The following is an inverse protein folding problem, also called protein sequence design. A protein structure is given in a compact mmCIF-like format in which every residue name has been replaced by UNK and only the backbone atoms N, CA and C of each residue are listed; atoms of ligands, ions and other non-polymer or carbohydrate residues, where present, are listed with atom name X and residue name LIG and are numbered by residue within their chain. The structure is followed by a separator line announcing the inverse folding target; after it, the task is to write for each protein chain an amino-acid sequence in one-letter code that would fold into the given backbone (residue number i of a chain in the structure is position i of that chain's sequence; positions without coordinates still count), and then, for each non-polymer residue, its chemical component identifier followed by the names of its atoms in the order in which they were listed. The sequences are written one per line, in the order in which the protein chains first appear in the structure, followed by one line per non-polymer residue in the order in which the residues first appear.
data_IF_044199762478
#
_entry.id   IF_044199762478
#
_cell.length_a   1.000
_cell.length_b   1.000
_cell.length_c   1.000
_cell.angle_alpha   90.00
_cell.angle_beta   90.00
_cell.angle_gamma   90.00
#
_symmetry.space_group_name_H-M   'P 1'
#
loop_
_entity.id
_entity.type
_entity.pdbx_description
1 polymer ?
#
# COMPACT_ATOMS: atom_id res chain seq x y z
N UNK A 1 1.92 -9.83 25.33
CA UNK A 1 3.11 -9.94 25.82
C UNK A 1 4.39 -9.49 24.61
N UNK A 2 4.95 -8.61 24.90
CA UNK A 2 6.05 -7.68 23.94
C UNK A 2 6.81 -8.76 23.52
N UNK A 3 7.05 -9.40 22.67
CA UNK A 3 8.23 -10.26 21.52
C UNK A 3 9.46 -9.87 21.79
N UNK A 4 10.70 -10.11 22.86
CA UNK A 4 11.89 -9.29 22.37
C UNK A 4 12.29 -10.30 21.16
N UNK A 5 13.43 -8.95 20.37
CA UNK A 5 13.90 -9.58 19.36
C UNK A 5 14.64 -11.00 19.47
N UNK A 6 15.08 -11.29 20.63
CA UNK A 6 15.86 -12.22 20.55
C UNK A 6 15.02 -13.30 21.46
N UNK A 7 13.80 -13.17 21.82
CA UNK A 7 12.91 -14.60 21.31
C UNK A 7 12.39 -14.82 20.17
N UNK A 8 12.39 -14.12 19.19
CA UNK A 8 11.66 -13.82 18.01
C UNK A 8 13.00 -14.82 17.14
N UNK A 9 13.63 -14.45 17.44
CA UNK A 9 15.39 -15.12 16.62
C UNK A 9 15.25 -16.34 17.53
N UNK A 10 15.02 -16.88 18.31
CA UNK A 10 15.22 -18.36 19.20
C UNK A 10 13.62 -19.10 18.72
N UNK A 11 12.79 -18.73 18.42
CA UNK A 11 11.49 -18.79 17.81
C UNK A 11 11.53 -19.60 16.30
N UNK A 12 12.76 -18.93 15.33
CA UNK A 12 12.45 -18.29 14.01
C UNK A 12 13.52 -19.68 13.63
N UNK A 13 14.47 -20.12 14.85
CA UNK A 13 16.02 -21.04 14.49
C UNK A 13 14.40 -22.61 14.96
N UNK A 14 13.89 -22.55 15.96
CA UNK A 14 12.91 -23.74 16.21
C UNK A 14 12.04 -24.31 15.35
N UNK A 15 11.37 -22.93 14.38
CA UNK A 15 10.14 -23.16 13.58
C UNK A 15 10.85 -22.65 11.78
N UNK A 16 11.10 -23.30 11.39
CA UNK A 16 11.53 -23.22 10.08
C UNK A 16 10.33 -22.34 9.25
N UNK A 17 9.01 -22.79 9.33
CA UNK A 17 8.02 -22.70 8.36
C UNK A 17 7.84 -20.85 9.15
N UNK A 18 8.08 -20.64 10.27
CA UNK A 18 8.17 -19.02 10.51
C UNK A 18 9.17 -18.40 10.12
N UNK A 19 10.43 -18.54 9.53
CA UNK A 19 11.23 -18.76 9.31
C UNK A 19 11.23 -17.91 7.55
N UNK A 20 10.47 -18.64 7.23
CA UNK A 20 10.24 -18.57 5.14
C UNK A 20 8.92 -17.82 5.53
N UNK A 21 7.46 -17.85 6.68
CA UNK A 21 6.68 -17.30 6.37
C UNK A 21 7.55 -15.71 6.64
N UNK A 22 8.16 -15.31 7.57
CA UNK A 22 8.81 -13.92 7.66
C UNK A 22 9.47 -13.26 6.76
N UNK A 23 10.67 -13.94 6.10
CA UNK A 23 11.12 -13.96 5.03
C UNK A 23 10.21 -13.60 3.82
N UNK A 24 9.58 -13.98 3.80
CA UNK A 24 8.46 -14.04 2.75
C UNK A 24 7.58 -12.50 2.34
N UNK A 25 6.72 -12.61 3.98
CA UNK A 25 6.60 -10.98 4.41
C UNK A 25 7.77 -10.24 4.25
N UNK A 26 8.77 -9.97 4.58
CA UNK A 26 9.89 -9.09 4.46
C UNK A 26 10.05 -9.09 2.63
N UNK A 27 9.84 -9.62 2.12
CA UNK A 27 9.87 -9.87 0.44
C UNK A 27 9.08 -8.92 -0.14
N UNK A 28 7.61 -9.42 0.44
CA UNK A 28 6.44 -8.30 0.22
C UNK A 28 6.69 -6.91 0.24
N UNK A 29 7.42 -7.06 1.52
CA UNK A 29 7.26 -5.02 1.86
C UNK A 29 8.44 -4.74 1.09
N UNK A 30 9.40 -5.30 0.21
CA UNK A 30 10.81 -5.20 -0.42
C UNK A 30 9.91 -4.63 -1.67
N UNK A 31 9.09 -5.39 -2.42
CA UNK A 31 8.45 -5.49 -3.49
C UNK A 31 7.54 -4.04 -3.52
N UNK A 32 6.72 -4.01 -2.81
CA UNK A 32 5.69 -3.11 -2.28
C UNK A 32 6.92 -1.68 -2.16
N UNK A 33 7.44 -1.53 -1.62
CA UNK A 33 8.57 -0.41 -2.02
C UNK A 33 8.81 -0.20 -3.31
N UNK A 34 9.53 -1.15 -3.64
CA UNK A 34 9.61 -0.83 -5.17
C UNK A 34 8.77 -0.50 -6.38
N UNK A 35 7.41 -1.71 -6.33
CA UNK A 35 6.67 -1.68 -7.30
C UNK A 35 5.40 -0.07 -6.81
N UNK A 36 5.06 -0.37 -5.57
CA UNK A 36 3.83 0.66 -5.33
C UNK A 36 4.40 1.98 -5.06
N UNK A 37 4.83 1.87 -4.11
CA UNK A 37 5.91 3.57 -3.49
C UNK A 37 5.85 4.75 -4.47
N UNK A 38 6.38 3.74 -6.15
CA UNK A 38 7.00 5.01 -6.80
C UNK A 38 5.70 6.31 -7.26
N UNK A 39 4.88 5.57 -7.32
CA UNK A 39 3.47 6.34 -7.00
C UNK A 39 3.40 7.59 -6.41
N UNK A 40 4.00 7.42 -5.29
CA UNK A 40 3.81 8.84 -3.88
C UNK A 40 4.50 9.49 -5.04
N UNK A 41 5.66 9.84 -5.97
CA UNK A 41 6.70 10.78 -6.32
C UNK A 41 6.35 10.93 -7.95
N UNK A 42 5.41 10.53 -8.46
CA UNK A 42 4.76 10.04 -10.37
C UNK A 42 4.62 11.68 -10.40
N UNK A 43 4.08 12.48 -9.74
CA UNK A 43 3.49 13.54 -9.81
C UNK A 43 5.05 14.76 -10.04
N UNK A 44 5.60 15.07 -9.23
CA UNK A 44 6.99 15.37 -9.08
C UNK A 44 7.57 15.39 -9.87
N UNK A 45 7.99 13.42 -10.48
CA UNK A 45 8.77 13.42 -11.46
C UNK A 45 8.28 14.14 -13.06
N UNK A 46 7.58 13.55 -12.79
CA UNK A 46 6.38 14.24 -14.08
C UNK A 46 6.37 15.50 -14.57
N UNK A 47 6.04 16.83 -13.81
CA UNK A 47 6.13 18.03 -13.48
C UNK A 47 7.31 18.45 -13.57
N UNK A 48 8.51 17.52 -13.85
CA UNK A 48 10.24 18.09 -13.68
C UNK A 48 10.55 19.27 -12.41
N UNK A 49 9.83 19.26 -11.23
CA UNK A 49 9.82 19.34 -10.46
C UNK A 49 11.39 19.18 -9.22
N UNK A 50 11.80 18.37 -10.13
CA UNK A 50 12.84 17.09 -9.29
C UNK A 50 12.74 15.63 -9.73
N UNK A 51 14.29 15.47 -9.60
CA UNK A 51 15.12 14.64 -10.86
C UNK A 51 14.66 13.18 -10.20
N UNK A 52 14.57 12.18 -11.11
CA UNK A 52 13.40 11.13 -10.64
C UNK A 52 14.60 10.42 -9.37
N UNK A 53 16.13 10.44 -9.69
CA UNK A 53 16.99 9.48 -8.19
C UNK A 53 16.58 10.36 -7.16
N UNK A 54 16.47 11.43 -7.36
CA UNK A 54 16.70 12.07 -6.06
C UNK A 54 14.78 11.90 -5.42
N UNK A 55 14.04 11.89 -6.12
CA UNK A 55 12.94 11.70 -6.09
C UNK A 55 12.89 10.03 -5.12
N UNK A 56 13.31 9.27 -5.62
CA UNK A 56 13.41 8.08 -5.20
C UNK A 56 13.86 7.86 -3.39
N UNK A 57 14.87 8.68 -3.63
CA UNK A 57 15.55 9.09 -2.20
C UNK A 57 15.10 9.98 -1.29
N UNK A 58 14.00 10.89 -1.60
CA UNK A 58 12.92 11.71 -0.62
C UNK A 58 11.93 10.50 -0.58
N UNK A 59 11.79 9.43 -1.17
CA UNK A 59 10.35 8.69 -1.54
C UNK A 59 10.98 7.34 -0.30
N UNK A 60 12.03 6.98 -0.01
CA UNK A 60 13.01 5.95 0.50
C UNK A 60 12.61 6.54 1.78
N UNK A 61 13.00 7.80 2.10
CA UNK A 61 13.34 8.29 3.33
C UNK A 61 11.91 8.82 4.13
N UNK A 62 11.02 9.02 3.38
CA UNK A 62 9.57 9.52 3.43
C UNK A 62 8.59 8.20 4.00
N UNK A 63 9.16 7.10 3.36
CA UNK A 63 8.24 5.99 3.78
C UNK A 63 8.44 4.87 5.10
N UNK A 64 10.02 5.02 4.83
CA UNK A 64 10.68 5.05 6.34
C UNK A 64 10.31 5.61 7.34
N UNK A 65 9.68 7.32 7.72
CA UNK A 65 9.48 7.37 8.55
C UNK A 65 8.12 7.36 8.92
N UNK A 66 7.54 7.23 7.67
CA UNK A 66 5.99 7.18 7.87
C UNK A 66 5.52 6.14 7.96
N UNK A 67 6.48 4.66 8.01
CA UNK A 67 5.99 3.89 8.96
C UNK A 67 6.12 3.76 10.41
N UNK A 68 7.41 4.71 10.65
CA UNK A 68 8.36 4.87 12.08
C UNK A 68 7.55 5.46 12.78
N UNK A 69 7.16 6.62 12.43
CA UNK A 69 5.81 7.76 13.30
C UNK A 69 4.61 7.12 12.95
N UNK A 70 3.70 6.68 12.40
CA UNK A 70 2.56 6.51 12.14
C UNK A 70 2.17 5.23 12.83
N UNK A 71 3.08 4.05 12.95
CA UNK A 71 2.66 3.10 13.95
C UNK A 71 2.90 3.24 14.80
N UNK A 72 3.63 4.29 15.86
CA UNK A 72 3.93 4.55 17.00
C UNK A 72 2.29 5.26 17.62
N UNK A 73 2.05 6.09 16.55
CA UNK A 73 0.46 7.08 17.36
C UNK A 73 -0.70 5.72 16.90
N UNK A 74 -0.56 5.32 16.18
CA UNK A 74 -1.92 4.33 15.53
C UNK A 74 -1.76 3.29 14.95
N UNK A 75 -2.34 1.85 15.04
CA UNK A 75 -2.06 0.55 14.74
C UNK A 75 -3.04 -0.07 14.50
N UNK A 76 -4.31 1.09 13.75
CA UNK A 76 -5.29 0.82 13.73
C UNK A 76 -5.69 -0.29 12.22
N UNK A 77 -5.06 0.12 11.50
CA UNK A 77 -4.60 -0.34 10.18
C UNK A 77 -3.88 -1.90 10.53
N UNK A 78 -2.85 -1.91 10.80
CA UNK A 78 -2.13 -3.47 10.81
C UNK A 78 -3.25 -4.15 11.92
N UNK A 79 -4.18 -3.99 12.80
CA UNK A 79 -4.63 -4.39 13.28
C UNK A 79 -6.30 -5.31 12.72
N UNK A 80 -6.54 -4.07 11.59
CA UNK A 80 -7.83 -4.80 10.72
C UNK A 80 -6.85 -5.91 9.86
N UNK A 81 -6.07 -5.48 9.31
CA UNK A 81 -5.45 -6.63 8.60
C UNK A 81 -4.83 -7.82 9.36
N UNK A 82 -4.35 -7.98 10.55
CA UNK A 82 -4.42 -9.27 11.52
C UNK A 82 -5.50 -9.77 11.41
N UNK A 83 -6.70 -9.27 11.87
CA UNK A 83 -8.06 -10.15 12.01
C UNK A 83 -8.32 -10.40 10.89
N UNK A 84 -8.01 -10.12 9.67
CA UNK A 84 -8.79 -10.42 8.21
C UNK A 84 -9.43 -11.83 8.11
N UNK A 85 -8.27 -12.90 8.65
CA UNK A 85 -8.93 -13.93 8.14
C UNK A 85 -8.10 -14.68 9.55
N UNK A 86 -8.47 -15.75 9.60
CA UNK A 86 -8.69 -17.38 10.77
C UNK A 86 -8.14 -18.49 9.81
N UNK A 87 -6.62 -18.80 9.92
CA UNK A 87 -6.12 -20.07 9.16
C UNK A 87 -6.53 -21.44 10.12
N UNK A 88 -7.30 -21.15 11.13
CA UNK A 88 -7.67 -22.24 11.88
C UNK A 88 -6.29 -22.61 13.07
N UNK A 89 -6.59 -23.95 13.51
CA UNK A 89 -6.09 -24.13 15.27
C UNK A 89 -4.45 -24.75 14.91
N UNK A 90 -4.44 -25.32 13.35
CA UNK A 90 -3.20 -26.13 13.09
C UNK A 90 -2.18 -25.27 12.40
N UNK A 91 -1.52 -25.12 13.55
CA UNK A 91 -0.45 -23.71 13.60
C UNK A 91 0.87 -24.07 12.27
N UNK A 92 0.92 -24.97 11.57
CA UNK A 92 1.69 -25.61 10.50
C UNK A 92 0.83 -25.87 9.53
N UNK A 93 -0.20 -25.95 9.07
CA UNK A 93 -1.27 -25.69 7.92
C UNK A 93 -1.66 -24.12 7.73
N UNK A 94 -1.77 -23.72 8.84
CA UNK A 94 -1.84 -21.97 8.86
C UNK A 94 -0.54 -21.03 8.30
N UNK A 95 0.55 -21.56 8.32
CA UNK A 95 2.17 -20.85 8.54
C UNK A 95 2.48 -21.16 6.93
N UNK A 96 2.09 -22.31 6.65
CA UNK A 96 2.26 -22.62 4.81
C UNK A 96 0.93 -21.99 3.97
N UNK A 97 0.06 -21.81 4.43
CA UNK A 97 -1.06 -20.94 3.81
C UNK A 97 -0.68 -19.35 4.20
N UNK A 98 -0.04 -19.09 4.80
CA UNK A 98 0.43 -17.88 5.15
C UNK A 98 1.30 -17.86 3.96
N UNK A 99 2.40 -18.05 3.91
CA UNK A 99 3.60 -18.48 2.63
C UNK A 99 3.25 -18.32 1.41
N UNK A 100 2.30 -19.51 1.42
CA UNK A 100 1.19 -19.55 -0.58
C UNK A 100 0.76 -18.41 -0.50
N UNK A 101 -0.17 -17.16 0.43
CA UNK A 101 -0.64 -15.87 0.26
C UNK A 101 0.54 -15.15 -0.39
N UNK A 102 1.94 -15.46 0.53
CA UNK A 102 3.11 -14.03 0.46
C UNK A 102 3.59 -14.19 -1.25
N UNK A 103 3.43 -15.82 -1.39
CA UNK A 103 4.11 -16.03 -2.55
C UNK A 103 2.94 -15.12 -4.09
N UNK A 104 1.82 -15.76 -3.78
CA UNK A 104 0.65 -14.98 -4.65
C UNK A 104 0.72 -13.71 -4.86
N UNK A 105 1.00 -12.37 -3.54
CA UNK A 105 1.19 -11.38 -3.78
C UNK A 105 2.25 -10.94 -4.37
N UNK A 106 3.15 -11.27 -4.27
CA UNK A 106 4.90 -11.01 -4.67
C UNK A 106 4.84 -11.41 -6.32
N UNK A 107 4.38 -12.65 -6.58
CA UNK A 107 3.73 -13.03 -8.30
C UNK A 107 2.82 -12.01 -8.92
N UNK A 108 2.00 -11.64 -7.94
CA UNK A 108 1.02 -10.41 -8.51
C UNK A 108 1.55 -9.17 -9.17
N UNK A 109 2.37 -8.94 -7.93
CA UNK A 109 2.88 -7.23 -8.05
C UNK A 109 3.72 -7.17 -8.63
N UNK A 110 4.71 -8.37 -8.84
CA UNK A 110 6.01 -8.16 -9.83
C UNK A 110 5.44 -8.71 -11.12
N UNK A 111 4.11 -8.96 -11.61
CA UNK A 111 3.88 -9.15 -13.10
C UNK A 111 3.37 -8.01 -13.43
N UNK A 112 2.63 -7.20 -12.36
CA UNK A 112 2.16 -6.22 -12.82
C UNK A 112 3.08 -4.81 -13.21
N UNK A 113 3.69 -4.86 -12.47
CA UNK A 113 4.69 -3.70 -12.46
C UNK A 113 5.50 -4.05 -13.50
N UNK A 114 6.09 -5.37 -14.27
CA UNK A 114 6.58 -5.48 -15.32
C UNK A 114 5.85 -5.15 -16.40
N UNK A 115 4.83 -5.26 -16.84
CA UNK A 115 3.72 -4.54 -17.64
C UNK A 115 3.79 -3.20 -17.36
N UNK A 116 4.14 -2.61 -16.80
CA UNK A 116 4.09 -1.34 -15.94
C UNK A 116 2.36 -1.06 -15.85
N UNK A 117 1.85 -1.68 -15.43
CA UNK A 117 0.16 -1.94 -15.00
C UNK A 117 -0.04 -1.21 -13.43
N UNK A 118 -0.45 -0.19 -13.13
CA UNK A 118 -0.26 0.13 -11.42
C UNK A 118 -1.46 -0.48 -10.71
N UNK A 119 -0.98 -1.56 -10.10
CA UNK A 119 -2.07 -2.43 -9.11
C UNK A 119 -2.07 -1.91 -7.87
N UNK A 120 -3.13 -2.21 -6.82
CA UNK A 120 -3.27 -2.20 -5.39
C UNK A 120 -2.28 -3.35 -4.63
N UNK A 121 -1.27 -3.46 -4.16
CA UNK A 121 -0.93 -4.60 -3.71
C UNK A 121 -1.73 -4.67 -2.22
N UNK A 122 -1.82 -3.26 -1.75
CA UNK A 122 -3.24 -3.20 -0.52
C UNK A 122 -4.43 -4.62 -1.15
N UNK A 123 -4.75 -4.55 -2.03
CA UNK A 123 -6.27 -5.44 -2.62
C UNK A 123 -5.56 -6.66 -2.77
N UNK A 124 -4.51 -6.98 -3.33
CA UNK A 124 -3.86 -8.57 -3.86
C UNK A 124 -3.02 -8.67 -2.47
N UNK A 125 -2.95 -7.90 -1.63
CA UNK A 125 -2.75 -8.11 0.00
C UNK A 125 -3.88 -9.28 0.77
N UNK A 126 -4.89 -8.60 0.45
CA UNK A 126 -6.20 -8.89 1.42
C UNK A 126 -7.14 -10.03 0.34
N UNK A 127 -6.79 -10.27 -0.80
CA UNK A 127 -7.34 -10.96 -1.65
C UNK A 127 -6.44 -12.36 -1.63
N UNK A 128 -4.84 -12.27 -1.66
CA UNK A 128 -4.02 -13.78 -1.61
C UNK A 128 -4.49 -14.39 0.01
N UNK A 129 -4.59 -13.81 0.87
CA UNK A 129 -4.68 -13.63 2.21
C UNK A 129 -6.20 -14.67 2.08
N UNK A 130 -7.07 -13.83 1.55
CA UNK A 130 -8.49 -14.54 1.79
C UNK A 130 -8.57 -15.80 0.74
N UNK A 131 -7.74 -16.22 -0.73
CA UNK A 131 -7.80 -17.23 -1.37
C UNK A 131 -6.69 -18.40 -0.20
N UNK A 132 -6.18 -18.25 -0.02
CA UNK A 132 -5.43 -19.11 0.89
C UNK A 132 -6.35 -19.57 2.25
N UNK A 133 -6.71 -18.73 3.06
CA UNK A 133 -7.96 -19.09 4.08
C UNK A 133 -8.87 -19.95 3.43
N UNK A 134 -9.89 -19.13 2.58
CA UNK A 134 -10.86 -20.42 1.47
C UNK A 134 -9.84 -21.85 1.30
N UNK A 135 -8.77 -21.39 0.84
CA UNK A 135 -8.38 -23.13 0.48
C UNK A 135 -8.26 -23.63 2.03
N UNK A 136 -7.74 -23.58 2.93
CA UNK A 136 -7.81 -24.26 4.31
C UNK A 136 -9.12 -24.92 4.79
N UNK A 137 -10.38 -23.86 4.47
CA UNK A 137 -11.38 -24.45 5.19
C UNK A 137 -12.10 -24.82 4.28
N UNK A 138 -12.00 -25.24 3.31
CA UNK A 138 -12.91 -24.94 1.56
C UNK A 138 -14.22 -24.20 1.53
N UNK A 139 -14.13 -23.08 2.51
CA UNK A 139 -15.29 -22.49 2.84
C UNK A 139 -15.13 -21.03 3.06
N UNK A 140 -16.03 -19.99 3.00
CA UNK A 140 -15.31 -18.82 3.81
C UNK A 140 -15.81 -18.59 4.99
N UNK A 141 -16.01 -19.44 6.11
CA UNK A 141 -15.49 -19.18 7.36
C UNK A 141 -14.27 -19.20 8.08
N UNK A 142 -12.89 -19.22 7.29
CA UNK A 142 -12.29 -18.54 7.40
C UNK A 142 -11.83 -17.05 7.25
N UNK A 143 -13.17 -16.51 6.75
CA UNK A 143 -12.87 -14.99 5.90
C UNK A 143 -13.90 -14.12 6.53
N UNK A 144 -13.06 -13.26 7.45
CA UNK A 144 -13.83 -11.81 8.75
C UNK A 144 -14.68 -11.36 8.01
N UNK A 145 -15.85 -11.21 7.15
CA UNK A 145 -17.17 -10.51 7.12
C UNK A 145 -16.79 -9.09 7.12
N UNK A 146 -16.67 -8.91 8.64
CA UNK A 146 -16.66 -7.18 9.76
C UNK A 146 -14.95 -6.62 8.55
N UNK A 147 -14.25 -7.26 8.78
CA UNK A 147 -12.83 -6.90 8.42
C UNK A 147 -13.38 -6.40 6.55
N UNK A 148 -14.08 -6.95 6.06
CA UNK A 148 -13.94 -6.97 4.45
C UNK A 148 -15.15 -6.00 4.33
N UNK A 149 -16.12 -5.76 5.12
CA UNK A 149 -16.88 -4.27 4.77
C UNK A 149 -16.00 -3.06 4.94
N UNK A 150 -14.91 -3.46 6.11
CA UNK A 150 -14.22 -2.34 5.83
C UNK A 150 -13.48 -1.99 4.95
N UNK A 151 -12.87 -3.14 4.08
CA UNK A 151 -12.04 -2.99 2.75
C UNK A 151 -13.11 -2.19 1.98
N UNK A 152 -13.88 -2.69 1.53
CA UNK A 152 -15.25 -2.14 0.44
C UNK A 152 -15.28 -1.18 0.86
N UNK A 153 -15.34 -0.45 2.11
CA UNK A 153 -15.44 1.15 2.12
C UNK A 153 -14.36 2.22 2.06
N UNK A 154 -13.06 1.13 2.22
CA UNK A 154 -11.79 1.77 2.23
C UNK A 154 -11.77 1.70 0.74
N UNK A 155 -12.16 0.78 -0.73
CA UNK A 155 -12.45 1.12 -1.90
C UNK A 155 -12.90 2.37 -2.29
N UNK A 156 -14.56 2.44 -2.18
CA UNK A 156 -15.40 3.54 -1.96
C UNK A 156 -14.53 4.83 -1.72
N UNK A 157 -14.42 4.41 -0.75
CA UNK A 157 -13.50 6.07 0.43
C UNK A 157 -12.30 6.64 -0.29
N UNK A 158 -11.37 5.56 -0.99
CA UNK A 158 -10.25 6.02 -1.54
C UNK A 158 -10.69 6.60 -2.70
N UNK A 159 -11.12 5.80 -3.73
CA UNK A 159 -11.88 6.50 -5.05
C UNK A 159 -12.50 7.38 -5.23
N UNK A 160 -13.20 7.78 -4.35
CA UNK A 160 -14.76 8.38 -4.38
C UNK A 160 -13.94 9.98 -3.60
N UNK A 161 -13.64 10.19 -2.53
CA UNK A 161 -12.71 11.03 -1.57
C UNK A 161 -11.66 11.59 -2.11
N UNK A 162 -10.70 10.76 -2.49
CA UNK A 162 -9.57 10.80 -3.33
C UNK A 162 -9.69 11.80 -4.55
N UNK A 163 -10.98 11.79 -5.57
CA UNK A 163 -10.77 12.14 -6.65
C UNK A 163 -12.15 13.34 -6.42
N UNK A 164 -12.61 14.13 -5.40
CA UNK A 164 -13.22 14.93 -4.74
C UNK A 164 -12.08 16.00 -4.20
N UNK A 165 -11.26 14.89 -3.43
CA UNK A 165 -10.34 16.27 -2.39
C UNK A 165 -9.16 16.46 -3.67
N UNK A 166 -9.15 15.79 -4.50
CA UNK A 166 -7.92 16.00 -5.72
C UNK A 166 -8.47 17.69 -6.58
N UNK A 167 -9.90 17.65 -7.01
CA UNK A 167 -10.88 18.88 -7.68
C UNK A 167 -10.99 19.82 -6.72
N UNK A 168 -11.11 19.23 -5.56
CA UNK A 168 -11.69 21.11 -4.38
C UNK A 168 -10.32 21.73 -4.02
N UNK A 169 -9.37 20.66 -3.83
CA UNK A 169 -8.09 21.08 -3.25
C UNK A 169 -7.12 22.31 -5.04
N UNK A 170 -7.22 21.45 -5.81
CA UNK A 170 -7.00 22.13 -6.96
C UNK A 170 -7.75 23.75 -7.01
N UNK A 171 -8.96 23.26 -6.89
CA UNK A 171 -9.75 24.58 -7.29
C UNK A 171 -9.42 25.83 -6.10
N UNK A 172 -9.42 25.20 -4.83
CA UNK A 172 -8.94 25.68 -3.60
C UNK A 172 -7.43 26.85 -4.30
N UNK A 173 -6.45 26.07 -4.85
CA UNK A 173 -5.56 26.62 -5.25
C UNK A 173 -5.78 27.91 -6.36
N UNK A 174 -6.63 27.34 -7.26
CA UNK A 174 -6.64 28.20 -8.38
C UNK A 174 -7.12 29.73 -7.75
N UNK A 175 -8.28 29.20 -6.95
CA UNK A 175 -8.89 30.72 -6.08
C UNK A 175 -8.24 31.31 -5.72
N UNK A 176 -7.23 30.89 -4.74
CA UNK A 176 -6.68 31.62 -3.69
C UNK A 176 -5.53 32.52 -4.51
N UNK A 177 -5.06 31.77 -6.17
CA UNK A 177 -3.68 32.57 -6.50
C UNK A 177 -4.22 33.16 -7.37
N UNK A 178 -5.03 33.43 -7.63
CA UNK A 178 -5.99 33.88 -9.03
C UNK A 178 -5.82 35.16 -9.43
N UNK A 179 -5.24 36.03 -8.46
CA UNK A 179 -5.01 37.50 -8.80
C UNK A 179 -2.89 37.47 -8.65
N UNK A 180 -2.35 36.54 -8.22
CA UNK A 180 -0.91 36.23 -8.20
C UNK A 180 -0.46 36.32 -9.44
N UNK A 181 0.52 37.12 -9.67
CA UNK A 181 1.51 36.68 -11.06
C UNK A 181 2.04 35.43 -10.77
N UNK A 182 1.44 34.25 -12.21
CA UNK A 182 2.09 32.77 -11.88
C UNK A 182 3.61 33.35 -12.27
N UNK A 183 4.59 33.84 -13.03
CA UNK A 183 5.59 33.69 -12.36
C UNK A 183 6.30 33.92 -11.45
N UNK A 184 5.49 35.15 -10.77
CA UNK A 184 6.04 34.44 -8.88
C UNK A 184 5.97 33.44 -7.76
N UNK A 185 4.94 32.72 -8.45
CA UNK A 185 4.26 31.65 -7.83
C UNK A 185 5.52 30.29 -8.55
N UNK A 186 5.96 30.21 -9.08
CA UNK A 186 6.55 28.91 -9.75
C UNK A 186 7.83 28.84 -9.12
N UNK A 187 8.28 29.41 -8.16
CA UNK A 187 9.28 28.99 -6.73
C UNK A 187 8.80 28.30 -6.13
N UNK A 188 7.91 29.01 -5.70
CA UNK A 188 6.53 28.50 -4.41
C UNK A 188 6.29 27.24 -4.74
N UNK A 189 5.27 26.96 -5.64
CA UNK A 189 4.90 25.60 -6.27
C UNK A 189 6.14 24.56 -6.09
N UNK A 190 7.21 24.93 -6.80
CA UNK A 190 8.31 23.62 -6.82
C UNK A 190 8.39 23.22 -6.00
N UNK A 191 8.69 24.24 -4.63
CA UNK A 191 8.91 23.75 -3.03
C UNK A 191 7.76 23.53 -2.60
N UNK A 192 6.61 23.27 -2.87
CA UNK A 192 5.57 22.91 -2.48
C UNK A 192 5.04 21.39 -3.03
N UNK A 193 5.76 21.78 -4.30
CA UNK A 193 5.61 20.46 -4.90
C UNK A 193 6.17 18.58 -4.30
N UNK A 194 7.58 19.14 -3.96
CA UNK A 194 8.20 18.15 -3.33
C UNK A 194 7.96 18.37 -1.65
N UNK A 195 7.56 19.27 -1.21
CA UNK A 195 7.10 18.83 0.55
C UNK A 195 5.49 18.16 0.10
N UNK A 196 4.85 18.00 -0.92
CA UNK A 196 3.51 17.31 -1.08
C UNK A 196 3.88 16.40 -1.46
N UNK A 197 5.13 15.53 -2.00
CA UNK A 197 5.22 14.23 -2.60
C UNK A 197 6.28 13.90 -1.44
N UNK A 198 6.77 14.12 -0.75
CA UNK A 198 7.47 13.54 0.38
C UNK A 198 6.40 13.42 1.65
N UNK A 199 5.01 14.13 1.63
CA UNK A 199 3.90 13.90 2.31
C UNK A 199 3.18 12.98 2.07
N UNK A 200 3.35 12.72 0.66
CA UNK A 200 2.34 11.53 0.34
C UNK A 200 3.00 10.26 -0.05
N UNK A 201 4.50 10.59 0.26
CA UNK A 201 5.03 8.94 0.26
C UNK A 201 5.39 8.83 1.88
N UNK A 202 5.18 9.81 2.97
CA UNK A 202 5.20 9.81 4.31
C UNK A 202 3.79 8.96 4.75
N UNK A 203 2.70 9.08 4.17
CA UNK A 203 1.40 8.39 4.55
C UNK A 203 1.52 7.06 3.47
N UNK A 204 1.62 6.74 2.24
CA UNK A 204 1.86 6.07 2.21
C UNK A 204 2.58 4.48 2.45
N UNK A 205 3.60 5.02 3.26
CA UNK A 205 4.39 4.12 3.96
C UNK A 205 3.76 4.20 5.51
N UNK A 206 2.99 4.95 6.28
CA UNK A 206 2.09 5.14 6.91
C UNK A 206 1.61 3.84 6.94
N UNK A 207 0.37 4.07 5.69
CA UNK A 207 -0.88 3.08 5.02
C UNK A 207 0.03 1.69 4.62
N UNK A 208 1.31 1.35 4.04
CA UNK A 208 1.47 0.19 3.40
C UNK A 208 1.76 -0.73 4.71
N UNK A 209 3.06 -0.06 4.96
CA UNK A 209 3.97 -0.63 6.10
C UNK A 209 3.08 -1.23 7.62
N UNK A 210 2.13 -0.35 7.70
CA UNK A 210 1.13 -1.51 9.09
C UNK A 210 0.35 -2.26 8.21
N UNK A 211 0.04 -2.76 7.06
CA UNK A 211 -0.61 -3.70 6.77
C UNK A 211 0.01 -4.77 6.77
N UNK A 212 1.81 -4.26 6.12
CA UNK A 212 2.63 -5.84 5.93
C UNK A 212 3.23 -6.30 7.52
N UNK A 213 2.79 -5.05 8.53
CA UNK A 213 3.21 -5.50 10.07
C UNK A 213 1.86 -6.85 10.88
N UNK A 214 0.72 -6.59 9.91
CA UNK A 214 -0.07 -6.66 10.27
C UNK A 214 0.01 -8.18 10.15
N UNK A 215 0.42 -8.80 8.91
CA UNK A 215 0.67 -9.96 8.32
C UNK A 215 1.86 -10.74 9.06
N UNK A 216 3.01 -9.83 9.27
CA UNK A 216 3.91 -10.28 10.18
C UNK A 216 3.51 -11.14 11.56
N UNK A 217 3.20 -9.68 12.16
CA UNK A 217 2.19 -10.36 13.11
C UNK A 217 1.44 -11.51 13.52
N UNK A 218 0.56 -11.41 12.32
CA UNK A 218 -0.02 -12.92 12.13
C UNK A 218 0.41 -13.94 11.96
N UNK A 219 1.90 -14.04 11.19
CA UNK A 219 2.42 -15.67 11.26
C UNK A 219 3.17 -15.74 12.23
N UNK A 220 3.65 -14.70 13.73
CA UNK A 220 3.83 -14.86 14.66
C UNK A 220 3.33 -15.69 15.96
N UNK A 221 1.72 -15.34 15.68
CA UNK A 221 0.84 -15.27 16.43
C UNK A 221 0.36 -17.02 16.29
N UNK A 222 0.35 -17.01 14.81
CA UNK A 222 0.18 -18.39 14.42
C UNK A 222 1.71 -19.61 14.45
N UNK A 223 2.12 -19.16 14.81
CA UNK A 223 3.64 -19.87 15.23
C UNK A 223 3.58 -20.77 16.77
N UNK A 224 2.96 -19.67 17.83
CA UNK A 224 2.10 -20.21 18.71
C UNK A 224 0.90 -20.69 19.37
N UNK A 225 -0.13 -20.93 18.14
CA UNK A 225 -1.35 -21.82 18.32
C UNK A 225 -2.22 -20.96 18.62
N UNK A 226 -2.05 -19.07 18.58
CA UNK A 226 -2.31 -18.40 19.68
C UNK A 226 -3.20 -17.27 18.22
N UNK A 227 -4.13 -17.80 17.82
CA UNK A 227 -5.18 -16.93 16.59
C UNK A 227 -5.83 -16.08 17.58
N UNK A 228 -6.23 -15.98 18.45
CA UNK A 228 -6.65 -14.42 19.47
C UNK A 228 -6.05 -13.69 20.32
N UNK A 229 -5.38 -12.70 20.09
CA UNK A 229 -4.49 -11.97 20.80
C UNK A 229 -5.42 -10.82 21.52
N UNK A 230 -5.30 -10.61 22.86
CA UNK A 230 -6.08 -9.77 23.54
C UNK A 230 -5.37 -8.37 23.64
N UNK A 231 -4.21 -8.84 23.14
CA UNK A 231 -3.75 -7.06 22.90
C UNK A 231 -2.57 -6.71 22.26
N UNK A 232 -3.23 -6.12 20.97
CA UNK A 232 -2.05 -5.81 19.43
C UNK A 232 -1.23 -4.99 20.21
N UNK A 233 -0.05 -5.45 20.04
CA UNK A 233 1.19 -4.24 20.39
C UNK A 233 2.15 -4.08 19.07
N UNK A 234 2.68 -4.05 18.58
CA UNK A 234 3.94 -4.09 17.47
C UNK A 234 5.20 -3.49 18.08
N UNK A 235 6.49 -4.64 18.33
CA UNK A 235 7.54 -4.27 19.02
C UNK A 235 8.43 -3.26 17.89
N UNK A 236 8.93 -2.74 18.38
CA UNK A 236 9.79 -1.42 18.18
C UNK A 236 10.40 -2.17 17.27
N UNK A 237 11.05 -3.30 17.13
CA UNK A 237 12.50 -3.79 16.25
C UNK A 237 11.47 -4.30 15.30
N UNK A 238 10.29 -4.78 15.27
CA UNK A 238 9.51 -5.21 13.90
C UNK A 238 9.52 -4.09 13.25
N UNK A 239 8.63 -2.70 13.82
CA UNK A 239 8.24 -1.38 13.07
C UNK A 239 9.89 -0.54 12.43
N UNK A 240 10.75 -0.75 13.43
CA UNK A 240 12.43 -0.40 12.30
C UNK A 240 12.79 -1.45 11.00
N UNK A 241 12.65 -2.28 11.37
CA UNK A 241 13.03 -3.77 10.44
C UNK A 241 12.10 -3.68 9.12
N UNK A 242 10.62 -3.36 9.05
CA UNK A 242 9.75 -3.30 8.23
C UNK A 242 9.84 -1.74 7.94
N UNK A 243 10.57 -0.55 8.28
CA UNK A 243 10.33 0.81 7.45
C UNK A 243 11.82 0.32 7.00
N UNK A 244 13.02 0.42 7.81
CA UNK A 244 14.13 -0.06 6.71
C UNK A 244 14.31 -0.99 5.00
N UNK A 245 13.06 -1.87 5.51
CA UNK A 245 12.70 -2.96 4.44
C UNK A 245 12.17 -2.15 2.96
N UNK A 246 11.26 -1.19 3.52
CA UNK A 246 10.19 -0.44 3.06
C UNK A 246 11.65 0.72 2.17
N UNK A 247 11.74 1.26 2.72
CA UNK A 247 12.97 2.38 2.17
C UNK A 247 14.07 1.82 1.39
N UNK A 248 14.59 0.18 1.51
CA UNK A 248 15.29 -0.39 0.92
C UNK A 248 14.64 -0.65 -0.52
N UNK A 249 13.11 -1.06 -0.58
CA UNK A 249 12.29 -1.64 -1.80
C UNK A 249 11.99 -0.40 -2.75
N UNK A 250 11.87 0.99 -1.73
CA UNK A 250 11.64 2.08 -2.47
C UNK A 250 12.56 2.75 -3.17
N UNK A 251 14.11 2.46 -2.60
CA UNK A 251 15.34 2.96 -3.19
C UNK A 251 15.71 2.23 -4.84
N UNK A 252 14.97 0.87 -4.88
CA UNK A 252 15.19 0.08 -6.22
C UNK A 252 14.78 1.11 -7.41
N UNK A 253 13.64 1.82 -6.92
CA UNK A 253 13.28 2.67 -7.87
C UNK A 253 11.84 2.04 -8.79
N UNK A 254 10.23 2.63 -9.03
CA UNK A 254 9.74 1.96 -10.37
C UNK A 254 9.36 2.87 -11.55
N UNK A 255 10.57 3.01 -12.44
CA UNK A 255 10.49 4.57 -13.01
C UNK A 255 8.78 3.60 -14.26
N UNK A 256 8.70 2.12 -14.20
CA UNK A 256 7.67 1.93 -15.40
C UNK A 256 6.09 2.65 -14.63
N UNK A 257 6.02 3.01 -13.02
CA UNK A 257 5.03 3.11 -12.52
C UNK A 257 4.73 4.61 -12.52
N UNK A 258 6.13 5.24 -12.12
CA UNK A 258 5.93 6.69 -12.17
C UNK A 258 5.53 7.24 -14.08
N UNK A 259 6.25 6.61 -15.03
CA UNK A 259 5.64 6.55 -16.65
C UNK A 259 3.80 6.77 -16.40
N UNK A 260 3.62 5.94 -16.13
CA UNK A 260 2.11 4.97 -16.45
C UNK A 260 1.35 6.59 -15.56
N UNK A 261 1.58 6.56 -14.32
CA UNK A 261 0.79 7.55 -13.60
C UNK A 261 1.19 9.15 -13.50
N UNK A 262 2.51 9.17 -14.02
CA UNK A 262 2.64 10.14 -13.54
C UNK A 262 2.60 11.21 -15.32
N UNK A 263 2.62 10.57 -16.02
CA UNK A 263 2.70 10.85 -18.11
C UNK A 263 2.20 10.53 -18.53
N UNK A 264 1.43 9.20 -18.55
CA UNK A 264 0.29 9.13 -19.34
C UNK A 264 -1.42 9.21 -19.20
N UNK A 265 -1.48 9.44 -18.20
CA UNK A 265 -2.72 9.58 -17.12
C UNK A 265 -3.32 11.04 -17.02
N UNK A 266 -2.37 11.80 -16.90
CA UNK A 266 -2.71 13.52 -16.71
C UNK A 266 -2.12 14.25 -17.06
N UNK A 267 -1.53 15.03 -18.06
CA UNK A 267 -0.28 16.16 -18.14
C UNK A 267 -0.76 17.38 -16.96
N UNK A 268 0.25 17.05 -15.94
CA UNK A 268 0.29 18.43 -14.59
C UNK A 268 1.38 19.51 -14.83
N UNK A 269 0.57 20.64 -13.98
CA UNK A 269 1.78 21.59 -13.79
C UNK A 269 2.29 21.32 -12.65
N UNK A 270 2.83 22.20 -12.02
CA UNK A 270 3.51 21.81 -10.66
C UNK A 270 2.75 22.34 -9.45
N UNK A 271 1.55 22.99 -9.55
CA UNK A 271 0.63 23.56 -8.43
C UNK A 271 -0.38 22.45 -8.77
N UNK A 272 -0.80 21.95 -9.66
CA UNK A 272 -1.65 20.81 -9.74
C UNK A 272 -1.09 18.94 -9.35
N UNK A 273 0.32 19.05 -9.73
CA UNK A 273 1.23 18.04 -8.65
C UNK A 273 0.66 18.13 -7.13
N UNK A 274 1.21 19.21 -6.42
CA UNK A 274 0.96 19.25 -5.39
C UNK A 274 -0.26 19.38 -5.22
N UNK A 275 -1.34 19.97 -5.33
CA UNK A 275 -2.65 19.58 -5.33
C UNK A 275 -3.13 18.18 -5.22
N UNK A 276 -2.78 17.49 -5.89
CA UNK A 276 -2.74 15.93 -5.84
C UNK A 276 -2.08 15.17 -4.96
N UNK A 277 -0.56 15.64 -4.50
CA UNK A 277 -0.11 15.46 -3.70
C UNK A 277 -0.60 14.93 -1.99
N UNK A 278 -1.24 16.58 -2.02
CA UNK A 278 -1.81 17.04 -1.05
C UNK A 278 -3.08 16.30 -0.87
N UNK A 279 -4.41 16.24 -1.49
CA UNK A 279 -5.36 15.40 -1.51
C UNK A 279 -5.49 13.89 -1.19
N UNK A 280 -4.06 13.58 -1.80
CA UNK A 280 -3.82 11.77 -1.76
C UNK A 280 -2.99 11.91 -0.09
N UNK A 281 -2.18 12.56 0.50
CA UNK A 281 -1.68 12.52 1.52
C UNK A 281 -2.81 12.63 2.70
N UNK A 282 -3.62 13.85 2.55
CA UNK A 282 -4.87 13.37 3.32
C UNK A 282 -6.01 13.03 3.46
N UNK A 283 -6.48 12.56 2.25
CA UNK A 283 -7.30 11.01 2.23
C UNK A 283 -6.43 9.99 3.00
N UNK A 284 -5.17 9.48 2.68
CA UNK A 284 -4.54 8.22 3.14
C UNK A 284 -4.53 8.74 4.90
N UNK A 285 -4.41 10.17 5.29
CA UNK A 285 -4.60 10.18 6.92
C UNK A 285 -5.64 10.18 7.34
N UNK A 286 -7.07 10.45 7.23
CA UNK A 286 -7.71 10.17 7.55
C UNK A 286 -8.43 8.79 7.37
N UNK A 287 -7.56 7.88 6.39
CA UNK A 287 -7.99 6.54 6.71
C UNK A 287 -6.93 5.55 7.70
N UNK A 288 -6.15 6.60 7.83
CA UNK A 288 -4.94 5.70 8.47
C UNK A 288 -5.14 5.76 10.16
N UNK A 289 -5.86 7.31 10.26
CA UNK A 289 -6.40 7.72 11.76
C UNK A 289 -8.00 6.85 12.18
N UNK A 290 -8.68 6.38 11.11
CA UNK A 290 -10.30 5.58 11.08
C UNK A 290 -9.73 3.59 11.08
N UNK A 291 -8.61 3.41 10.60
CA UNK A 291 -8.11 2.43 10.96
C UNK A 291 -8.27 1.62 9.30
N UNK A 292 -9.22 2.54 8.77
CA UNK A 292 -9.70 1.79 7.29
C UNK A 292 -8.06 1.55 6.34
N UNK A 293 -8.51 0.06 5.95
CA UNK A 293 -7.11 -0.38 4.81
C UNK A 293 -7.43 -0.07 3.58
N UNK A 294 -6.77 1.36 2.99
CA UNK A 294 -7.32 1.71 1.65
C UNK A 294 -6.50 1.69 0.67
N UNK A 295 -6.53 1.83 -0.81
CA UNK A 295 -5.08 1.07 -1.31
C UNK A 295 -4.54 2.86 -1.50
N UNK A 296 -3.37 3.08 -1.95
CA UNK A 296 -2.66 3.74 -1.82
C UNK A 296 -2.23 4.49 -3.01
N UNK A 297 -2.55 3.49 -4.16
CA UNK A 297 -2.64 3.56 -5.67
C UNK A 297 -4.00 4.47 -5.82
N UNK A 298 -5.16 3.33 -5.62
CA UNK A 298 -6.68 4.04 -6.55
C UNK A 298 -6.26 5.58 -5.52
N UNK A 299 -6.07 6.05 -4.27
CA UNK A 299 -6.06 7.68 -3.75
C UNK A 299 -5.53 8.23 -4.54
N UNK A 300 -3.82 7.48 -4.83
CA UNK A 300 -3.25 8.55 -5.66
C UNK A 300 -3.54 8.89 -6.99
N UNK A 301 -3.86 8.03 -7.59
CA UNK A 301 -4.36 7.94 -9.01
C UNK A 301 -5.95 8.65 -8.98
N UNK A 302 -6.69 8.53 -8.41
CA UNK A 302 -7.96 9.23 -8.16
C UNK A 302 -7.92 10.46 -7.93
N UNK A 303 -6.71 11.08 -6.86
CA UNK A 303 -6.71 11.98 -6.87
C UNK A 303 -5.97 12.99 -7.92
N UNK A 304 -5.11 12.62 -8.69
CA UNK A 304 -4.65 12.96 -10.18
C UNK A 304 -5.85 13.38 -11.00
N UNK A 305 -6.42 12.40 -11.01
CA UNK A 305 -7.56 12.52 -12.11
C UNK A 305 -8.88 13.42 -11.76
N UNK A 306 -9.16 13.57 -10.38
CA UNK A 306 -9.92 14.96 -9.89
C UNK A 306 -9.32 16.30 -10.20
N UNK A 307 -7.77 16.66 -9.87
CA UNK A 307 -7.37 17.32 -10.46
C UNK A 307 -7.20 17.46 -11.79
N UNK A 308 -7.16 16.81 -12.71
CA UNK A 308 -7.42 16.95 -14.65
C UNK A 308 -8.72 17.17 -14.76
N UNK A 309 -9.43 16.71 -14.10
CA UNK A 309 -11.13 16.52 -14.26
C UNK A 309 -11.19 18.35 -13.99
N UNK A 310 -11.16 18.70 -13.19
CA UNK A 310 -11.26 20.01 -12.63
C UNK A 310 -10.81 21.24 -13.68
N UNK A 311 -9.99 21.16 -14.81
CA UNK A 311 -9.36 21.82 -15.65
C UNK A 311 -10.70 21.84 -16.73
N UNK A 312 -10.67 20.54 -17.21
CA UNK A 312 -11.59 19.71 -17.82
C UNK A 312 -11.34 18.26 -18.10
N UNK A 313 -12.72 18.00 -18.06
CA UNK A 313 -12.90 16.42 -18.23
C UNK A 313 -12.04 15.54 -19.52
N UNK A 314 -11.77 15.81 -20.15
CA UNK A 314 -11.00 15.45 -21.53
C UNK A 314 -9.62 15.66 -21.15
N UNK A 315 -9.21 16.25 -20.08
CA UNK A 315 -7.57 16.60 -19.54
C UNK A 315 -7.50 15.33 -18.97
N UNK A 316 -7.92 14.48 -18.54
CA UNK A 316 -7.84 12.69 -18.27
C UNK A 316 -7.50 12.16 -19.37
N UNK A 317 -6.83 11.31 -19.65
CA UNK A 317 -6.60 10.10 -20.33
C UNK A 317 -7.88 8.93 -20.08
N UNK A 318 -9.21 8.66 -20.29
CA UNK A 318 -10.17 8.10 -19.83
C UNK A 318 -9.52 6.35 -20.30
N UNK A 319 -8.66 5.95 -21.18
CA UNK A 319 -8.14 4.71 -21.89
C UNK A 319 -7.15 4.10 -20.71
N UNK A 320 -6.56 5.00 -20.06
CA UNK A 320 -5.76 4.85 -19.44
C UNK A 320 -6.41 4.42 -18.19
N UNK A 321 -6.68 5.08 -17.72
CA UNK A 321 -8.03 4.86 -16.37
C UNK A 321 -9.00 3.89 -16.47
N UNK A 322 -9.63 3.44 -17.72
CA UNK A 322 -9.91 2.50 -17.50
C UNK A 322 -9.18 1.25 -17.73
N UNK A 323 -7.95 1.16 -18.29
CA UNK A 323 -7.09 -0.49 -17.93
C UNK A 323 -6.93 -0.32 -16.59
N UNK A 324 -6.09 0.88 -15.72
CA UNK A 324 -6.45 0.49 -14.89
C UNK A 324 -7.73 0.03 -13.58
N UNK A 325 -8.53 0.68 -13.77
CA UNK A 325 -9.82 0.29 -13.18
C UNK A 325 -10.14 -0.91 -13.48
N UNK A 326 -10.60 -1.87 -14.19
CA UNK A 326 -10.10 -3.19 -14.93
C UNK A 326 -9.16 -4.12 -13.67
N UNK A 327 -7.61 -3.69 -14.01
CA UNK A 327 -7.00 -4.37 -12.81
C UNK A 327 -6.89 -4.12 -11.92
N UNK A 328 -7.89 -3.11 -11.19
CA UNK A 328 -8.06 -2.98 -9.73
C UNK A 328 -9.09 -3.97 -9.25
N UNK A 329 -10.16 -3.88 -10.40
CA UNK A 329 -11.00 -5.01 -10.57
C UNK A 329 -10.93 -6.56 -10.36
N UNK A 330 -9.92 -7.13 -11.34
CA UNK A 330 -9.10 -8.44 -11.43
C UNK A 330 -8.13 -8.71 -10.47
N UNK A 331 -7.89 -7.63 -9.53
CA UNK A 331 -6.73 -7.86 -8.18
C UNK A 331 -7.29 -8.76 -7.74
N UNK A 332 -8.58 -8.92 -7.11
CA UNK A 332 -9.22 -9.44 -6.37
C UNK A 332 -9.31 -10.81 -6.35
N UNK A 333 -10.14 -11.25 -7.66
CA UNK A 333 -10.43 -12.59 -8.29
C UNK A 333 -8.77 -13.30 -8.93
N UNK A 334 -7.93 -12.43 -8.99
CA UNK A 334 -6.50 -13.01 -9.78
C UNK A 334 -5.88 -13.21 -8.65
N UNK A 335 -5.37 -12.25 -7.64
CA UNK A 335 -4.40 -12.69 -6.34
C UNK A 335 -5.04 -13.70 -5.42
N UNK A 336 -6.54 -13.68 -5.31
CA UNK A 336 -7.26 -14.51 -4.75
C UNK A 336 -7.02 -16.40 -5.02
N UNK A 337 -7.10 -16.51 -6.39
CA UNK A 337 -7.08 -17.81 -7.09
C UNK A 337 -6.08 -18.09 -7.02
N UNK A 338 -5.00 -16.96 -7.19
CA UNK A 338 -3.61 -17.37 -6.81
C UNK A 338 -3.16 -18.39 -5.67
N UNK A 339 -3.82 -17.20 -4.60
CA UNK A 339 -3.71 -17.38 -3.53
C UNK A 339 -4.16 -19.25 -2.64
N UNK A 340 -5.49 -18.97 -3.35
CA UNK A 340 -5.79 -20.62 -3.05
C UNK A 340 -5.39 -21.56 -3.72
N UNK A 341 -4.68 -21.50 -4.99
CA UNK A 341 -4.43 -22.55 -5.89
C UNK A 341 -2.82 -23.13 -5.42
N UNK A 342 -1.91 -21.69 -4.71
CA UNK A 342 -0.88 -22.07 -4.00
C UNK A 342 -0.86 -22.62 -2.92
N UNK A 343 -2.01 -22.14 -2.24
CA UNK A 343 -2.37 -22.76 -0.74
C UNK A 343 -2.41 -24.18 -0.94
N UNK A 344 -3.17 -24.44 -1.79
CA UNK A 344 -3.75 -26.02 -1.94
C UNK A 344 -2.37 -27.13 -2.14
N UNK A 345 -1.24 -25.96 -3.68
CA UNK A 345 -0.12 -27.09 -3.66
C UNK A 345 0.57 -27.24 -2.34
N UNK A 346 1.05 -26.30 -1.66
CA UNK A 346 1.69 -26.29 -0.38
C UNK A 346 1.43 -27.39 0.53
N UNK A 347 0.04 -27.11 0.62
CA UNK A 347 -0.36 -28.11 1.90
C UNK A 347 -0.04 -29.90 1.32
N UNK A 348 -0.45 -29.37 0.17
CA UNK A 348 -0.43 -30.91 -0.62
C UNK A 348 1.21 -31.49 -0.48
N UNK A 349 2.45 -30.85 -0.72
CA UNK A 349 3.74 -31.19 -0.81
C UNK A 349 4.50 -30.95 0.75
N UNK A 350 3.91 -30.25 1.62
CA UNK A 350 5.08 -29.73 2.56
C UNK A 350 3.94 -30.06 3.54
#
# INVERSE_FOLDING_TARGET
MMISFLDYVAQVMQIPALLVTSLLTLAVILVNGWTDAPNAIATAVSTRTIAPKTAIMVAAVFNFLGILVMTTVNKKVAETIYNMVDFGENSHEALVALCAAMVAIVLWAVAAWYFGIPTSESHALIAGLTGAAISIHNNLEGVNGAEWVKVLYGLVLSTCLGFAMGYVFVKFIETLFRRVDRRKTIGFFQKAQITGAAAMAFMHGAQDGQKFMGVFLLGMALSKGQANVTTFEIPFWLILLCSLVMGLGTSIGGYRIIKAVGMDMVKLETYQGFAADMAGAGCLLISSLTGIPVSTTHTKTTAIMGVGAARRLRSVNWSVVSEMMLTWVLTFPGCGLIGFVMAKLFLAFL
#
